data_IF_450151596650
#
_entry.id   IF_450151596650
#
_cell.length_a   1.000
_cell.length_b   1.000
_cell.length_c   1.000
_cell.angle_alpha   90.00
_cell.angle_beta   90.00
_cell.angle_gamma   90.00
#
_symmetry.space_group_name_H-M   'P 1'
#
loop_
_entity.id
_entity.type
_entity.pdbx_description
1 polymer ?
#
# COMPACT_ATOMS: atom_id res chain seq x y z
N UNK A 1 15.66 -10.73 20.38
CA UNK A 1 15.27 -11.44 20.03
C UNK A 1 13.29 -10.84 20.19
N UNK A 2 13.39 -10.29 19.09
CA UNK A 2 12.11 -9.07 19.11
C UNK A 2 10.72 -10.21 19.14
N UNK A 3 10.23 -10.30 19.97
CA UNK A 3 9.02 -11.35 20.01
C UNK A 3 8.16 -10.33 19.77
N UNK A 4 7.41 -10.13 18.34
CA UNK A 4 6.28 -9.51 18.10
C UNK A 4 5.09 -10.23 18.69
N UNK A 5 3.72 -9.26 19.33
CA UNK A 5 2.39 -9.45 19.53
C UNK A 5 1.76 -8.97 19.05
N UNK A 6 1.15 -9.97 17.44
CA UNK A 6 -0.21 -9.60 16.74
C UNK A 6 -1.07 -10.88 16.94
N UNK A 7 -1.37 -10.75 18.12
CA UNK A 7 -3.08 -11.42 18.32
C UNK A 7 -4.34 -10.08 17.18
N UNK A 8 -4.17 -10.41 16.09
CA UNK A 8 -5.32 -9.88 15.43
C UNK A 8 -6.15 -10.41 15.28
N UNK A 9 -7.59 -10.15 15.96
CA UNK A 9 -8.85 -11.33 15.79
C UNK A 9 -9.21 -11.79 14.60
N UNK A 10 -9.20 -13.07 15.24
CA UNK A 10 -9.80 -14.18 13.87
C UNK A 10 -11.13 -13.76 13.25
N UNK A 11 -11.56 -12.81 13.31
CA UNK A 11 -13.32 -12.21 12.97
C UNK A 11 -13.46 -12.47 11.73
N UNK A 12 -12.26 -12.23 10.61
CA UNK A 12 -12.39 -11.98 8.86
C UNK A 12 -12.94 -13.54 8.60
N UNK A 13 -12.95 -14.46 9.26
CA UNK A 13 -12.86 -15.68 8.65
C UNK A 13 -14.25 -16.57 7.75
N UNK A 14 -15.96 -15.04 7.79
CA UNK A 14 -16.92 -15.98 7.48
C UNK A 14 -17.33 -14.45 6.43
N UNK A 15 -17.08 -13.46 6.49
CA UNK A 15 -17.94 -12.43 6.12
C UNK A 15 -17.64 -13.02 4.17
N UNK A 16 -19.38 -12.67 3.79
CA UNK A 16 -19.09 -12.78 2.43
C UNK A 16 -18.64 -11.57 1.78
N UNK A 17 -17.69 -11.56 0.65
CA UNK A 17 -16.61 -10.67 0.67
C UNK A 17 -17.46 -9.75 -0.80
N UNK A 18 -17.59 -8.62 -0.89
CA UNK A 18 -17.94 -7.64 -2.01
C UNK A 18 -17.92 -7.45 -3.12
N UNK A 19 -17.06 -8.75 -4.00
CA UNK A 19 -15.84 -8.71 -4.71
C UNK A 19 -16.43 -7.95 -6.09
N UNK A 20 -17.95 -7.95 -6.12
CA UNK A 20 -18.56 -7.23 -7.19
C UNK A 20 -18.22 -5.40 -7.01
N UNK A 21 -18.40 -4.88 -6.12
CA UNK A 21 -18.58 -3.86 -5.21
C UNK A 21 -17.30 -3.20 -5.16
N UNK A 22 -16.52 -4.58 -5.03
CA UNK A 22 -14.85 -4.27 -4.91
C UNK A 22 -13.64 -4.20 -6.54
N UNK A 23 -14.18 -4.55 -7.49
CA UNK A 23 -13.88 -4.47 -9.00
C UNK A 23 -14.22 -3.07 -9.25
N UNK A 24 -15.42 -2.40 -8.71
CA UNK A 24 -16.10 -1.22 -9.33
C UNK A 24 -14.99 0.32 -8.42
N UNK A 25 -13.66 0.00 -9.21
CA UNK A 25 -12.60 1.50 -9.04
C UNK A 25 -11.86 1.46 -10.52
N UNK A 26 -11.67 2.43 -10.48
CA UNK A 26 -11.07 3.44 -11.68
C UNK A 26 -10.31 1.99 -12.60
N UNK A 27 -9.17 2.07 -11.43
CA UNK A 27 -7.90 1.22 -11.94
C UNK A 27 -8.40 -0.42 -12.10
N UNK A 28 -9.53 -0.72 -12.06
CA UNK A 28 -9.88 -2.07 -12.30
C UNK A 28 -10.89 -2.02 -13.68
N UNK A 29 -11.78 -0.56 -13.94
CA UNK A 29 -12.79 -1.05 -14.95
C UNK A 29 -12.19 -1.20 -16.01
N UNK A 30 -11.10 -1.25 -16.85
CA UNK A 30 -10.86 -1.50 -17.82
C UNK A 30 -10.50 -3.60 -18.24
N UNK A 31 -10.43 -4.08 -17.19
CA UNK A 31 -10.20 -5.42 -17.22
C UNK A 31 -11.70 -6.40 -17.89
N UNK A 32 -11.52 -6.98 -18.60
CA UNK A 32 -11.82 -7.78 -18.99
C UNK A 32 -13.03 -8.59 -18.69
N UNK A 33 -14.40 -9.32 -18.49
CA UNK A 33 -15.20 -9.90 -17.52
C UNK A 33 -14.08 -11.48 -16.97
N UNK A 34 -13.21 -12.08 -17.62
CA UNK A 34 -12.23 -12.99 -17.91
C UNK A 34 -11.25 -12.51 -16.72
N UNK A 35 -10.48 -11.51 -16.97
CA UNK A 35 -9.80 -11.07 -15.75
C UNK A 35 -10.33 -10.65 -14.92
N UNK A 36 -11.47 -9.61 -14.37
CA UNK A 36 -11.86 -9.64 -13.58
C UNK A 36 -11.83 -10.80 -12.91
N UNK A 37 -12.78 -11.62 -13.05
CA UNK A 37 -13.18 -12.84 -12.52
C UNK A 37 -11.90 -14.16 -11.73
N UNK A 38 -10.54 -13.69 -13.29
CA UNK A 38 -9.56 -14.42 -12.29
C UNK A 38 -8.96 -13.70 -11.22
N UNK A 39 -8.91 -12.60 -10.79
CA UNK A 39 -8.86 -11.01 -10.42
C UNK A 39 -8.75 -11.73 -9.09
N UNK A 40 -10.30 -11.50 -9.29
CA UNK A 40 -11.39 -12.34 -7.65
C UNK A 40 -10.76 -13.92 -7.25
N UNK A 41 -10.66 -14.73 -7.86
CA UNK A 41 -10.58 -15.94 -7.75
C UNK A 41 -8.44 -15.84 -6.89
N UNK A 42 -7.77 -14.85 -7.55
CA UNK A 42 -7.08 -14.36 -7.17
C UNK A 42 -6.54 -13.80 -5.76
N UNK A 43 -7.09 -13.07 -5.64
CA UNK A 43 -7.21 -12.01 -4.88
C UNK A 43 -7.94 -12.81 -3.43
N UNK A 44 -9.17 -13.64 -3.61
CA UNK A 44 -9.60 -15.12 -2.50
C UNK A 44 -8.49 -15.34 -1.91
N UNK A 45 -7.26 -16.31 -2.97
CA UNK A 45 -6.20 -17.15 -2.37
C UNK A 45 -5.51 -16.15 -1.84
N UNK A 46 -5.43 -14.99 -2.00
CA UNK A 46 -4.21 -14.03 -1.31
C UNK A 46 -4.76 -13.52 -0.10
N UNK A 47 -5.75 -13.51 0.26
CA UNK A 47 -6.58 -13.61 1.78
C UNK A 47 -6.84 -14.84 2.54
N UNK A 48 -6.85 -15.82 2.06
CA UNK A 48 -6.38 -17.44 2.35
C UNK A 48 -5.08 -17.53 2.49
N UNK A 49 -3.91 -16.97 2.28
CA UNK A 49 -2.62 -16.86 2.11
C UNK A 49 -1.58 -16.06 3.11
N UNK A 50 -2.24 -14.70 3.16
CA UNK A 50 -1.77 -13.49 3.39
C UNK A 50 -2.31 -12.99 4.55
N UNK A 51 -2.07 -11.93 5.72
CA UNK A 51 -2.78 -11.61 6.45
C UNK A 51 -2.53 -9.81 6.17
N UNK A 52 -3.69 -9.20 6.69
CA UNK A 52 -3.57 -7.88 6.50
C UNK A 52 -3.99 -7.48 7.45
N UNK A 53 -2.87 -6.74 8.18
CA UNK A 53 -2.65 -6.37 9.73
C UNK A 53 -3.14 -4.74 9.91
N UNK A 54 -4.18 -4.70 10.06
CA UNK A 54 -4.38 -2.82 10.27
C UNK A 54 -3.84 -2.70 11.90
N UNK A 55 -3.05 -1.65 11.63
CA UNK A 55 -2.51 -0.81 12.71
C UNK A 55 -2.74 0.22 13.60
N UNK A 56 -2.50 0.98 14.46
CA UNK A 56 -3.18 2.03 15.15
C UNK A 56 -5.01 2.46 15.69
N UNK A 57 -5.58 1.07 15.13
CA UNK A 57 -6.86 1.30 15.23
C UNK A 57 -7.54 1.60 14.19
N UNK A 58 -6.72 1.30 12.56
CA UNK A 58 -7.33 1.46 11.54
C UNK A 58 -8.20 0.23 11.67
N UNK A 59 -9.74 0.17 11.10
CA UNK A 59 -10.41 -0.80 10.79
C UNK A 59 -10.70 -1.08 9.49
N UNK A 60 -10.33 -2.35 9.04
CA UNK A 60 -10.62 -2.60 7.36
C UNK A 60 -11.89 -3.53 7.57
N UNK A 61 -12.95 -2.58 6.61
CA UNK A 61 -13.76 -3.46 6.03
C UNK A 61 -13.46 -4.48 4.94
N UNK A 62 -14.58 -5.22 5.06
CA UNK A 62 -14.61 -6.70 3.95
C UNK A 62 -14.33 -5.68 2.63
N UNK A 63 -14.78 -4.80 1.94
CA UNK A 63 -15.08 -4.11 1.13
C UNK A 63 -13.39 -3.13 0.95
N UNK A 64 -12.51 -2.76 1.63
CA UNK A 64 -11.45 -2.65 1.89
C UNK A 64 -10.28 -3.74 1.95
N UNK A 65 -10.86 -4.68 2.49
CA UNK A 65 -9.44 -6.14 2.77
C UNK A 65 -9.95 -6.56 0.59
N UNK A 66 -11.22 -6.69 0.13
CA UNK A 66 -10.80 -7.48 -1.18
C UNK A 66 -10.14 -6.38 -2.23
N UNK A 67 -10.46 -5.27 -2.10
CA UNK A 67 -9.62 -3.92 -3.09
C UNK A 67 -8.35 -3.97 -2.64
N UNK A 68 -7.72 -4.05 -1.69
CA UNK A 68 -6.17 -4.07 -1.18
C UNK A 68 -5.77 -5.44 -1.74
N UNK A 69 -6.53 -6.89 -1.53
CA UNK A 69 -5.91 -7.94 -2.46
C UNK A 69 -5.97 -7.80 -4.05
N UNK A 70 -7.02 -7.48 -4.29
CA UNK A 70 -7.22 -7.20 -6.01
C UNK A 70 -6.02 -6.26 -6.07
N UNK A 71 -5.93 -4.97 -5.65
CA UNK A 71 -4.00 -4.19 -6.14
C UNK A 71 -2.67 -5.09 -5.78
N UNK A 72 -3.00 -5.99 -4.84
CA UNK A 72 -1.51 -6.77 -5.21
C UNK A 72 -1.66 -7.99 -6.06
N UNK A 73 -2.51 -8.34 -6.27
CA UNK A 73 -2.84 -9.59 -7.50
C UNK A 73 -2.80 -9.25 -8.82
N UNK A 74 -3.26 -7.47 -9.04
CA UNK A 74 -3.21 -7.13 -10.07
C UNK A 74 -2.15 -7.17 -10.96
N UNK A 75 -0.52 -7.03 -10.39
CA UNK A 75 0.42 -6.85 -11.08
C UNK A 75 1.44 -8.39 -11.86
N UNK A 76 0.60 -9.03 -10.70
CA UNK A 76 0.81 -10.83 -11.27
C UNK A 76 -0.18 -11.50 -11.44
N UNK A 77 -1.03 -11.20 -12.17
CA UNK A 77 -2.32 -11.61 -12.44
C UNK A 77 -2.15 -12.44 -13.57
N UNK A 78 -1.17 -12.19 -14.89
CA UNK A 78 -0.58 -13.26 -15.75
C UNK A 78 0.63 -14.14 -15.32
N UNK A 79 1.07 -13.76 -14.01
CA UNK A 79 2.67 -14.43 -13.92
C UNK A 79 2.16 -15.51 -12.59
N UNK A 80 1.02 -15.36 -12.08
CA UNK A 80 1.00 -16.03 -10.24
C UNK A 80 0.78 -15.44 -9.19
N UNK A 81 0.07 -16.57 -8.45
CA UNK A 81 0.14 -15.78 -7.12
C UNK A 81 1.60 -15.95 -6.32
N UNK A 82 2.80 -16.86 -6.70
CA UNK A 82 3.62 -17.20 -5.90
C UNK A 82 4.54 -16.39 -6.03
N UNK A 83 4.38 -15.62 -7.18
CA UNK A 83 5.17 -14.26 -7.09
C UNK A 83 5.18 -13.46 -5.94
N UNK A 84 4.48 -14.01 -5.52
CA UNK A 84 4.33 -12.62 -4.03
C UNK A 84 4.52 -13.48 -3.01
N UNK A 85 5.03 -15.05 -3.12
CA UNK A 85 5.77 -15.77 -1.58
C UNK A 85 6.87 -14.88 -0.81
N UNK A 86 7.54 -14.01 -1.70
CA UNK A 86 8.45 -13.23 -0.68
C UNK A 86 7.78 -12.06 0.73
N UNK A 87 6.53 -12.60 0.50
CA UNK A 87 6.02 -11.96 2.39
C UNK A 87 4.81 -12.65 2.68
N UNK A 88 4.22 -12.76 3.96
CA UNK A 88 3.32 -12.92 4.40
C UNK A 88 2.30 -12.49 4.82
N UNK A 89 2.49 -10.93 5.08
CA UNK A 89 1.78 -9.46 5.87
C UNK A 89 1.80 -8.51 5.30
N UNK A 90 0.75 -7.98 5.43
CA UNK A 90 0.90 -6.60 4.78
C UNK A 90 0.47 -5.48 6.26
N UNK A 91 1.32 -4.92 6.65
CA UNK A 91 1.19 -3.87 7.58
C UNK A 91 0.91 -2.47 7.23
N UNK A 92 -0.86 -2.09 7.42
CA UNK A 92 -1.21 -1.12 7.16
C UNK A 92 -2.02 0.02 7.96
N UNK A 93 -1.23 1.03 7.94
CA UNK A 93 -1.06 2.44 9.32
C UNK A 93 -2.06 3.40 8.21
N UNK A 94 -2.71 4.36 9.33
CA UNK A 94 -4.19 4.75 9.07
C UNK A 94 -3.49 6.09 7.79
N UNK A 95 -1.90 6.16 8.04
CA UNK A 95 -1.09 7.72 7.76
C UNK A 95 0.23 7.35 7.31
N UNK A 96 1.00 7.53 6.32
CA UNK A 96 2.03 7.60 5.83
C UNK A 96 3.28 8.07 6.90
N UNK A 97 4.24 8.03 7.01
CA UNK A 97 5.35 8.34 7.78
C UNK A 97 6.15 9.33 7.29
N UNK A 98 5.61 10.39 8.24
CA UNK A 98 6.20 11.60 7.76
C UNK A 98 7.41 12.15 8.56
N UNK A 99 8.79 11.72 8.09
CA UNK A 99 10.26 11.83 8.69
C UNK A 99 10.71 13.53 8.01
N UNK A 100 10.33 14.37 9.27
CA UNK A 100 11.22 15.25 9.24
C UNK A 100 12.52 15.77 8.60
N UNK A 101 12.80 15.12 7.29
CA UNK A 101 13.78 15.39 6.69
C UNK A 101 14.40 16.79 7.18
N UNK A 102 15.91 17.50 7.55
CA UNK A 102 16.30 18.28 7.92
C UNK A 102 17.02 17.98 6.51
N UNK A 103 17.37 18.38 5.38
CA UNK A 103 17.78 18.36 3.98
C UNK A 103 18.36 19.59 4.33
N UNK A 104 19.66 19.75 4.69
CA UNK A 104 20.89 20.66 4.65
C UNK A 104 20.45 21.06 3.30
N UNK A 105 20.92 22.89 3.47
CA UNK A 105 21.48 23.44 2.49
C UNK A 105 21.29 23.51 1.35
N UNK A 106 20.42 24.04 0.07
CA UNK A 106 20.30 23.60 -1.00
C UNK A 106 21.93 25.07 -1.30
N UNK A 107 22.68 24.53 -2.54
CA UNK A 107 23.70 25.31 -2.86
C UNK A 107 23.11 25.72 -4.09
N UNK A 108 23.18 26.87 -4.06
CA UNK A 108 22.42 28.08 -5.29
C UNK A 108 23.33 28.33 -6.20
N UNK A 109 23.56 28.06 -7.07
CA UNK A 109 24.66 28.79 -8.02
C UNK A 109 24.23 30.64 -8.83
N UNK A 110 24.44 31.95 -8.47
CA UNK A 110 24.21 32.96 -8.95
C UNK A 110 25.29 33.27 -9.58
N UNK A 111 25.27 33.89 -11.26
CA UNK A 111 26.37 34.75 -12.13
C UNK A 111 27.05 35.82 -11.25
N UNK A 112 25.79 36.67 -10.28
CA UNK A 112 26.51 37.92 -9.72
C UNK A 112 27.00 37.32 -8.42
N UNK A 113 26.70 36.39 -7.64
CA UNK A 113 27.30 36.36 -6.09
C UNK A 113 28.01 34.72 -6.04
N UNK A 114 28.44 33.87 -7.25
CA UNK A 114 28.58 32.65 -6.84
C UNK A 114 27.90 31.87 -5.88
N UNK A 115 28.44 30.43 -5.37
CA UNK A 115 27.47 29.63 -4.38
C UNK A 115 27.39 30.09 -3.19
N UNK A 116 25.74 30.21 -2.95
CA UNK A 116 25.61 30.53 -1.24
C UNK A 116 24.32 29.78 -1.17
N UNK A 117 24.16 28.92 -0.02
CA UNK A 117 22.94 28.48 0.95
C UNK A 117 21.95 28.75 0.88
N UNK A 118 20.67 28.32 0.43
CA UNK A 118 19.13 28.86 0.56
C UNK A 118 18.66 27.96 1.87
N UNK A 119 17.71 28.42 2.43
CA UNK A 119 16.53 27.74 3.68
C UNK A 119 15.82 27.43 2.63
N UNK A 120 14.49 26.63 3.61
CA UNK A 120 13.07 26.64 2.79
C UNK A 120 12.40 27.67 2.85
N UNK A 121 12.25 28.46 3.06
CA UNK A 121 11.71 30.19 2.69
C UNK A 121 12.11 30.75 1.75
N UNK A 122 13.32 29.90 0.94
CA UNK A 122 13.86 30.72 -0.26
C UNK A 122 14.67 31.86 -0.02
N UNK A 123 15.11 31.97 1.28
CA UNK A 123 15.93 33.24 1.88
C UNK A 123 17.55 32.60 1.84
N UNK A 124 18.59 33.54 1.79
CA UNK A 124 20.01 33.23 1.66
C UNK A 124 20.20 33.33 3.06
N UNK A 125 20.58 31.68 3.20
CA UNK A 125 21.54 31.86 4.74
C UNK A 125 23.01 31.44 4.60
N UNK A 126 24.21 32.15 5.76
CA UNK A 126 25.14 32.93 5.37
C UNK A 126 26.06 31.27 5.48
#
# INVERSE_FOLDING_TARGET
MFKWPWKADDESGNAEMPWEQALAIPVLAHLSSTEQHKLTQMAARFLQQKRLVALQGLELTPLHQARIAMLFCLPVLELGIEWLDGFHEVLIYPAPFIVDDEWRMILVWSTTSGWYSRDKAGNRVL
#
